data_IF_185686450540
#
_entry.id   IF_185686450540
#
_cell.length_a   1.000
_cell.length_b   1.000
_cell.length_c   1.000
_cell.angle_alpha   90.00
_cell.angle_beta   90.00
_cell.angle_gamma   90.00
#
_symmetry.space_group_name_H-M   'P 1'
#
loop_
_entity.id
_entity.type
_entity.pdbx_description
1 polymer ?
#
# COMPACT_ATOMS: atom_id res chain seq x y z
N UNK A 1 19.37 -11.40 19.78
CA UNK A 1 19.58 -10.70 18.36
C UNK A 1 18.78 -9.38 18.02
N UNK A 2 19.51 -8.04 18.19
CA UNK A 2 18.77 -6.95 18.53
C UNK A 2 18.61 -6.55 16.35
N UNK A 3 16.93 -6.06 16.77
CA UNK A 3 16.45 -5.85 14.94
C UNK A 3 16.60 -4.72 14.83
N UNK A 4 17.64 -3.97 13.39
CA UNK A 4 17.56 -3.10 13.83
C UNK A 4 16.24 -1.76 13.66
N UNK A 5 16.60 -0.55 14.03
CA UNK A 5 15.34 0.53 13.91
C UNK A 5 14.93 0.90 12.98
N UNK A 6 13.92 1.57 12.60
CA UNK A 6 12.96 1.69 11.20
C UNK A 6 13.97 2.92 10.52
N UNK A 7 14.68 3.71 11.34
CA UNK A 7 15.60 4.62 10.57
C UNK A 7 16.76 4.14 9.72
N UNK A 8 17.50 2.66 10.88
CA UNK A 8 18.73 2.05 10.40
C UNK A 8 17.98 1.69 9.01
N UNK A 9 17.03 0.59 9.19
CA UNK A 9 16.54 -0.23 7.82
C UNK A 9 16.18 0.75 6.55
N UNK A 10 15.55 2.00 6.71
CA UNK A 10 15.31 2.74 5.69
C UNK A 10 16.49 3.59 4.86
N UNK A 11 17.62 3.93 6.24
CA UNK A 11 18.77 3.96 5.38
C UNK A 11 19.89 3.11 5.35
N UNK A 12 19.64 1.71 5.69
CA UNK A 12 20.50 0.74 4.77
C UNK A 12 19.93 0.63 3.40
N UNK A 13 18.06 0.47 2.82
CA UNK A 13 17.57 0.50 2.00
C UNK A 13 18.13 1.60 0.83
N UNK A 14 18.19 3.10 1.45
CA UNK A 14 18.78 3.87 0.36
C UNK A 14 20.26 3.96 0.28
N UNK A 15 20.94 3.49 1.34
CA UNK A 15 22.36 3.37 0.77
C UNK A 15 22.59 2.15 -0.04
N UNK A 16 22.31 0.92 -0.14
CA UNK A 16 22.04 0.10 -1.15
C UNK A 16 21.25 0.47 -2.71
N UNK A 17 20.46 1.17 -2.65
CA UNK A 17 19.82 1.95 -3.31
C UNK A 17 20.64 2.68 -4.34
N UNK A 18 21.55 4.04 -3.49
CA UNK A 18 22.36 4.75 -3.75
C UNK A 18 23.60 4.50 -4.75
N UNK A 19 24.01 3.12 -4.11
CA UNK A 19 25.41 2.24 -3.96
C UNK A 19 24.91 1.62 -5.74
N UNK A 20 23.90 0.74 -5.70
CA UNK A 20 23.41 0.29 -7.06
C UNK A 20 23.49 1.46 -7.95
N UNK A 21 22.87 2.42 -8.05
CA UNK A 21 22.55 3.81 -9.03
C UNK A 21 24.51 4.25 -9.69
N UNK A 22 25.08 4.53 -7.89
CA UNK A 22 26.47 5.22 -8.41
C UNK A 22 27.40 4.28 -9.07
N UNK A 23 27.29 3.17 -8.65
CA UNK A 23 28.03 2.46 -9.35
C UNK A 23 27.27 2.04 -10.79
N UNK A 24 26.56 1.94 -11.22
CA UNK A 24 25.85 2.15 -12.66
C UNK A 24 26.76 3.65 -13.63
N UNK A 25 26.13 4.50 -12.69
CA UNK A 25 26.45 5.54 -12.71
C UNK A 25 28.26 5.99 -13.12
N UNK A 26 29.19 5.48 -12.42
CA UNK A 26 30.47 5.66 -12.82
C UNK A 26 30.83 4.73 -13.61
N UNK A 27 30.23 3.49 -13.72
CA UNK A 27 30.69 2.68 -14.85
C UNK A 27 30.81 3.17 -16.08
N UNK A 28 29.23 3.79 -16.81
CA UNK A 28 29.20 4.64 -17.88
C UNK A 28 30.22 5.80 -17.90
N UNK A 29 30.81 6.81 -16.96
CA UNK A 29 31.38 7.36 -17.09
C UNK A 29 33.00 7.11 -17.59
N UNK A 30 33.06 5.98 -16.94
CA UNK A 30 34.80 5.11 -16.92
C UNK A 30 34.57 4.95 -19.06
N UNK A 31 33.44 4.31 -18.92
CA UNK A 31 33.38 3.65 -20.42
C UNK A 31 32.94 5.16 -21.50
N UNK A 32 32.56 5.93 -21.22
CA UNK A 32 32.54 7.31 -22.16
C UNK A 32 34.11 8.05 -22.02
N UNK A 33 34.92 7.93 -21.12
CA UNK A 33 35.66 8.60 -21.13
C UNK A 33 37.21 7.55 -21.63
N UNK A 34 36.69 6.65 -21.65
CA UNK A 34 38.00 5.46 -22.52
C UNK A 34 37.23 5.60 -23.99
N UNK A 35 36.30 5.65 -24.23
CA UNK A 35 35.60 5.76 -25.92
C UNK A 35 35.89 7.11 -26.10
N UNK A 36 36.03 8.14 -25.72
CA UNK A 36 36.48 9.62 -26.12
C UNK A 36 37.95 9.60 -26.46
N UNK A 37 39.20 8.52 -25.62
CA UNK A 37 40.24 8.79 -25.62
C UNK A 37 40.65 7.91 -26.80
N UNK A 38 40.12 6.49 -26.99
CA UNK A 38 40.04 5.71 -28.34
C UNK A 38 39.82 6.26 -29.78
N UNK A 39 38.38 7.00 -29.63
CA UNK A 39 38.37 8.07 -30.54
C UNK A 39 39.13 8.85 -31.29
N UNK A 40 39.89 9.31 -30.11
CA UNK A 40 40.80 11.14 -31.07
C UNK A 40 41.82 9.93 -31.29
N UNK A 41 42.05 9.21 -30.67
CA UNK A 41 43.60 8.54 -31.32
C UNK A 41 43.21 8.09 -32.25
N UNK A 42 42.44 7.44 -32.48
CA UNK A 42 42.08 6.55 -34.07
C UNK A 42 41.61 7.60 -35.47
N UNK A 43 41.05 8.76 -34.93
CA UNK A 43 41.12 9.88 -36.00
C UNK A 43 41.98 10.48 -35.98
N UNK A 44 43.35 10.60 -35.24
CA UNK A 44 44.22 11.11 -35.67
C UNK A 44 45.52 10.42 -36.41
N UNK A 45 45.61 9.22 -36.21
CA UNK A 45 45.75 8.21 -36.96
C UNK A 45 45.05 8.32 -38.83
N UNK A 46 44.13 8.18 -38.55
CA UNK A 46 43.16 7.84 -40.09
C UNK A 46 43.76 9.37 -40.56
N UNK A 47 43.80 10.47 -40.13
CA UNK A 47 43.76 11.67 -40.53
C UNK A 47 45.55 11.60 -41.37
N UNK A 48 46.19 11.51 -40.17
CA UNK A 48 47.98 11.23 -40.67
C UNK A 48 48.38 10.30 -41.89
N UNK A 49 47.42 9.18 -42.42
CA UNK A 49 47.44 8.55 -42.65
C UNK A 49 46.88 8.69 -43.87
N UNK A 50 45.89 9.22 -44.49
CA UNK A 50 45.59 9.78 -45.20
C UNK A 50 46.14 11.37 -45.76
N UNK A 51 46.96 11.65 -44.89
CA UNK A 51 47.36 13.07 -45.28
C UNK A 51 48.71 12.65 -45.85
N UNK A 52 49.80 11.82 -45.63
CA UNK A 52 50.83 10.87 -45.73
C UNK A 52 50.84 10.32 -47.28
N UNK A 53 49.53 9.62 -47.67
CA UNK A 53 48.84 8.80 -48.91
C UNK A 53 48.67 10.05 -49.98
N UNK A 54 48.44 11.55 -49.72
CA UNK A 54 48.31 12.51 -50.79
C UNK A 54 49.80 12.82 -50.62
N UNK A 55 50.53 13.23 -50.08
CA UNK A 55 51.93 13.62 -50.21
C UNK A 55 52.70 12.78 -50.89
N UNK A 56 52.42 11.31 -50.91
CA UNK A 56 52.69 10.76 -52.04
C UNK A 56 52.53 10.61 -53.16
N UNK A 57 51.38 10.81 -53.28
CA UNK A 57 50.93 10.79 -54.75
C UNK A 57 50.91 11.92 -55.60
N UNK A 58 51.24 13.20 -54.45
CA UNK A 58 51.43 14.13 -54.94
C UNK A 58 52.98 14.60 -55.22
N UNK A 59 53.95 13.66 -54.89
CA UNK A 59 54.77 13.91 -55.14
C UNK A 59 55.79 12.73 -56.50
N UNK A 60 54.57 11.69 -56.16
CA UNK A 60 54.79 10.74 -57.50
C UNK A 60 54.55 11.57 -58.53
N UNK A 61 53.75 11.94 -58.83
CA UNK A 61 53.44 13.01 -59.59
C UNK A 61 54.53 13.95 -60.27
N UNK A 62 55.17 14.63 -59.00
CA UNK A 62 55.95 15.31 -58.98
C UNK A 62 57.45 14.53 -59.97
N UNK A 63 57.80 13.31 -59.21
CA UNK A 63 59.01 12.44 -59.88
C UNK A 63 58.35 12.55 -61.16
N UNK A 64 57.26 11.38 -61.71
CA UNK A 64 56.93 11.07 -62.93
C UNK A 64 56.91 12.59 -63.74
N UNK A 65 56.77 13.51 -63.59
CA UNK A 65 57.00 14.87 -64.44
C UNK A 65 58.29 15.26 -64.75
N UNK A 66 59.02 15.14 -63.39
CA UNK A 66 60.34 15.67 -63.64
C UNK A 66 61.54 14.31 -64.58
N UNK A 67 60.78 13.26 -64.46
CA UNK A 67 61.70 12.04 -65.25
C UNK A 67 61.59 11.98 -66.40
N UNK A 68 60.04 12.27 -66.89
CA UNK A 68 59.96 12.50 -68.09
C UNK A 68 60.68 13.85 -69.47
N UNK A 69 60.77 14.93 -68.32
CA UNK A 69 61.05 16.59 -68.60
C UNK A 69 62.52 16.03 -68.62
N UNK A 70 63.43 15.39 -67.70
CA UNK A 70 64.85 15.29 -68.27
C UNK A 70 65.07 14.10 -69.07
N UNK A 71 64.06 13.03 -69.54
CA UNK A 71 64.48 11.84 -70.58
C UNK A 71 64.50 13.18 -72.27
N UNK A 72 63.99 14.01 -71.80
CA UNK A 72 64.05 14.93 -73.14
C UNK A 72 64.64 16.04 -72.99
N UNK A 73 65.14 16.78 -71.96
CA UNK A 73 65.61 18.32 -72.30
C UNK A 73 67.11 17.99 -71.73
N UNK A 74 67.34 16.72 -71.04
CA UNK A 74 68.69 16.33 -70.47
C UNK A 74 69.46 17.14 -69.44
N UNK A 75 68.73 18.12 -68.59
CA UNK A 75 68.70 19.43 -67.55
C UNK A 75 69.23 18.79 -66.64
N UNK A 76 70.33 18.95 -65.30
CA UNK A 76 70.81 18.60 -64.51
C UNK A 76 70.26 19.14 -63.43
N UNK A 77 69.20 20.46 -63.36
CA UNK A 77 68.39 20.86 -62.63
C UNK A 77 66.99 20.24 -62.36
N UNK A 78 66.48 19.86 -63.60
CA UNK A 78 65.68 19.00 -63.27
C UNK A 78 65.73 17.23 -62.85
N UNK A 79 67.24 16.75 -62.54
CA UNK A 79 67.43 15.74 -62.15
C UNK A 79 67.36 15.59 -60.63
N UNK A 80 68.08 17.08 -60.22
CA UNK A 80 68.01 17.20 -59.07
C UNK A 80 66.32 17.58 -58.18
N UNK A 81 65.72 17.90 -58.57
CA UNK A 81 64.18 17.75 -58.63
C UNK A 81 63.29 16.54 -58.89
N UNK A 82 63.79 15.57 -59.29
CA UNK A 82 63.76 13.96 -59.38
C UNK A 82 63.98 13.45 -58.08
N UNK A 83 65.13 13.48 -57.67
CA UNK A 83 66.01 13.35 -56.42
C UNK A 83 65.31 13.81 -55.05
N UNK A 84 65.18 15.12 -55.48
CA UNK A 84 64.11 15.70 -53.93
C UNK A 84 62.86 15.10 -54.02
N UNK A 85 61.97 15.02 -55.02
CA UNK A 85 60.55 14.53 -54.93
C UNK A 85 60.70 13.45 -54.70
N UNK A 86 61.79 11.90 -55.11
CA UNK A 86 61.66 10.87 -54.42
C UNK A 86 62.38 10.80 -53.39
N UNK A 87 63.30 11.53 -52.74
CA UNK A 87 63.12 11.27 -51.14
C UNK A 87 62.05 11.59 -50.32
N UNK A 88 61.52 13.16 -50.55
CA UNK A 88 60.65 13.17 -50.00
C UNK A 88 58.71 12.14 -50.09
N UNK A 89 59.17 11.80 -51.05
CA UNK A 89 58.20 10.49 -51.14
C UNK A 89 58.20 9.02 -50.66
N UNK A 90 59.42 8.88 -50.84
CA UNK A 90 60.27 7.93 -49.68
C UNK A 90 59.67 8.31 -48.19
N UNK A 91 60.23 9.49 -47.64
CA UNK A 91 59.40 9.93 -46.63
C UNK A 91 58.30 9.67 -46.11
N UNK A 92 57.51 10.17 -47.17
CA UNK A 92 55.83 9.82 -46.93
C UNK A 92 55.43 7.96 -47.31
N UNK A 93 55.77 7.74 -47.76
CA UNK A 93 56.11 5.98 -47.81
C UNK A 93 56.44 5.53 -46.42
N UNK A 94 57.41 5.96 -45.58
CA UNK A 94 57.84 5.52 -44.34
C UNK A 94 57.17 5.72 -43.76
N UNK A 95 55.95 6.92 -43.59
CA UNK A 95 55.04 7.52 -42.72
C UNK A 95 54.07 6.57 -42.34
N UNK A 96 53.76 5.80 -43.85
CA UNK A 96 52.23 5.08 -44.27
C UNK A 96 52.79 3.87 -43.62
N UNK A 97 53.87 3.15 -44.06
CA UNK A 97 53.82 1.61 -43.44
C UNK A 97 53.99 2.35 -41.76
N UNK A 98 54.14 3.11 -41.15
CA UNK A 98 54.59 3.20 -39.79
C UNK A 98 52.98 3.12 -39.03
N UNK A 99 52.28 4.03 -39.71
CA UNK A 99 51.18 3.88 -39.79
C UNK A 99 49.73 3.00 -40.21
N UNK A 100 49.95 2.12 -40.79
CA UNK A 100 49.58 1.22 -41.23
C UNK A 100 50.37 -0.46 -42.19
N UNK A 101 50.70 -1.20 -40.90
CA UNK A 101 51.80 -2.47 -41.50
C UNK A 101 51.19 -2.94 -42.64
N UNK A 102 50.15 -2.95 -42.78
CA UNK A 102 49.41 -4.04 -43.78
C UNK A 102 49.66 -3.39 -44.74
N UNK A 103 49.94 -2.27 -45.48
CA UNK A 103 50.68 -1.49 -46.43
C UNK A 103 52.16 -2.08 -47.18
N UNK A 104 52.87 -2.09 -46.48
CA UNK A 104 54.05 -2.33 -46.74
C UNK A 104 54.20 -3.30 -47.62
N UNK A 105 53.79 -4.35 -48.08
CA UNK A 105 53.77 -4.82 -49.62
C UNK A 105 53.61 -3.71 -51.18
N UNK A 106 52.80 -2.99 -50.78
CA UNK A 106 52.58 -1.95 -51.69
C UNK A 106 53.72 -0.83 -51.55
N UNK A 107 54.18 -0.52 -50.43
CA UNK A 107 55.19 0.39 -50.12
C UNK A 107 56.58 -0.25 -51.03
N UNK A 108 56.42 -1.43 -50.70
CA UNK A 108 57.85 -2.48 -51.71
C UNK A 108 57.56 -2.40 -52.77
N UNK A 109 56.54 -2.52 -53.40
CA UNK A 109 56.47 -2.39 -54.81
C UNK A 109 56.65 -1.06 -55.48
N UNK A 110 56.05 -0.19 -54.79
CA UNK A 110 56.12 1.59 -54.97
C UNK A 110 58.18 1.63 -54.68
N UNK A 111 58.72 0.44 -53.90
CA UNK A 111 60.24 1.53 -54.06
C UNK A 111 60.82 0.78 -55.15
N UNK A 112 60.47 -0.55 -55.76
CA UNK A 112 60.87 -1.56 -57.06
C UNK A 112 60.68 -0.81 -58.22
N UNK A 113 59.59 -0.07 -58.39
CA UNK A 113 59.36 0.53 -59.66
C UNK A 113 60.25 2.22 -59.24
N UNK A 114 60.40 2.78 -58.08
CA UNK A 114 61.13 4.06 -58.31
C UNK A 114 62.55 3.84 -58.83
N UNK A 115 63.36 2.53 -57.85
CA UNK A 115 64.74 2.43 -58.19
C UNK A 115 64.58 2.48 -59.78
N UNK A 116 63.69 1.19 -60.50
CA UNK A 116 63.90 1.16 -61.69
C UNK A 116 63.67 2.40 -62.85
N UNK A 117 62.94 3.54 -62.22
CA UNK A 117 63.39 4.93 -62.47
C UNK A 117 64.08 5.59 -62.45
N UNK A 118 65.06 5.70 -61.10
CA UNK A 118 65.64 6.02 -61.07
C UNK A 118 67.36 5.56 -62.35
N UNK A 119 66.97 4.02 -62.27
CA UNK A 119 68.49 3.47 -63.23
C UNK A 119 68.05 4.35 -64.15
N UNK A 120 67.22 4.76 -65.14
CA UNK A 120 66.62 5.46 -66.23
C UNK A 120 67.36 7.02 -65.76
N UNK A 121 67.18 7.41 -65.12
CA UNK A 121 67.59 8.95 -64.91
C UNK A 121 68.79 9.63 -64.16
N UNK A 122 69.43 8.42 -63.69
CA UNK A 122 70.87 8.48 -63.17
C UNK A 122 71.65 7.82 -63.89
N UNK A 123 71.62 7.11 -64.78
CA UNK A 123 72.66 7.01 -66.14
C UNK A 123 74.10 8.07 -66.17
N UNK A 124 75.37 7.76 -65.52
CA UNK A 124 76.14 8.39 -65.81
C UNK A 124 76.63 8.88 -67.33
N UNK A 125 77.25 9.86 -67.80
CA UNK A 125 77.53 10.11 -68.85
C UNK A 125 78.68 9.31 -69.46
N UNK A 126 79.07 8.13 -68.57
CA UNK A 126 80.10 7.52 -69.22
C UNK A 126 80.39 5.83 -70.18
N UNK A 127 79.37 5.74 -71.22
CA UNK A 127 79.41 5.24 -72.14
C UNK A 127 78.46 5.29 -73.43
N UNK A 128 79.12 4.98 -75.10
CA UNK A 128 78.51 5.49 -75.91
C UNK A 128 76.89 5.11 -76.18
N UNK A 129 76.71 5.69 -76.73
CA UNK A 129 74.74 5.76 -77.50
C UNK A 129 74.39 4.66 -78.08
N UNK A 130 74.14 3.02 -77.20
CA UNK A 130 73.32 1.90 -78.05
C UNK A 130 72.24 1.89 -76.86
N UNK A 131 71.16 2.03 -77.89
CA UNK A 131 69.85 1.80 -77.90
C UNK A 131 69.46 2.50 -76.54
N UNK A 132 68.36 4.24 -76.36
CA UNK A 132 68.06 4.89 -76.53
C UNK A 132 66.59 4.01 -76.47
N UNK A 133 66.00 3.66 -77.08
CA UNK A 133 64.64 3.36 -77.40
C UNK A 133 64.13 2.35 -76.49
N UNK A 134 64.87 1.14 -75.91
CA UNK A 134 64.72 0.36 -74.96
C UNK A 134 64.38 0.61 -73.85
N UNK A 135 65.82 1.45 -73.24
CA UNK A 135 65.62 2.39 -71.89
C UNK A 135 64.46 3.25 -71.23
N UNK A 136 63.81 3.72 -72.69
CA UNK A 136 62.98 4.68 -72.11
C UNK A 136 61.50 4.19 -72.19
N UNK A 137 61.68 3.21 -73.25
CA UNK A 137 60.26 2.02 -72.73
C UNK A 137 60.39 1.42 -71.68
N UNK A 138 61.10 0.70 -71.15
CA UNK A 138 60.86 0.38 -70.18
C UNK A 138 60.73 1.52 -68.91
N UNK A 139 61.18 2.73 -68.57
CA UNK A 139 61.57 4.05 -67.83
C UNK A 139 60.24 4.27 -67.97
N UNK A 140 59.06 4.17 -69.20
CA UNK A 140 57.59 5.00 -69.53
C UNK A 140 57.02 3.58 -68.80
N UNK A 141 57.15 2.44 -68.50
CA UNK A 141 56.41 1.04 -67.81
C UNK A 141 56.39 1.11 -66.29
N UNK A 142 57.87 1.51 -65.94
CA UNK A 142 58.28 1.86 -64.19
C UNK A 142 57.26 3.16 -64.13
N UNK A 143 57.27 4.36 -64.75
CA UNK A 143 56.95 5.25 -64.48
C UNK A 143 55.40 5.10 -64.59
N UNK A 144 54.48 4.32 -65.40
CA UNK A 144 53.13 4.32 -65.22
C UNK A 144 52.71 3.13 -64.18
N UNK A 145 53.52 2.14 -63.61
CA UNK A 145 53.62 1.47 -62.95
C UNK A 145 53.53 2.13 -61.58
N UNK A 146 54.82 3.14 -61.23
CA UNK A 146 54.28 4.27 -60.42
C UNK A 146 52.76 4.63 -59.53
N UNK A 147 52.36 5.02 -60.75
CA UNK A 147 50.90 5.60 -60.71
C UNK A 147 49.44 4.82 -60.86
N UNK A 148 49.78 3.73 -60.95
CA UNK A 148 49.25 2.43 -60.73
C UNK A 148 49.34 2.14 -59.16
N UNK A 149 50.44 1.70 -58.62
CA UNK A 149 50.68 1.24 -57.05
C UNK A 149 50.38 2.45 -56.05
N UNK A 150 50.29 3.58 -56.77
CA UNK A 150 49.97 4.91 -55.42
C UNK A 150 48.68 5.03 -56.18
N UNK A 151 47.46 4.07 -56.54
CA UNK A 151 45.98 4.40 -57.22
C UNK A 151 45.65 3.43 -55.73
N UNK A 152 46.36 2.06 -56.29
CA UNK A 152 46.27 1.05 -55.07
C UNK A 152 46.47 1.35 -53.55
N UNK A 153 47.58 1.95 -53.36
CA UNK A 153 47.96 2.40 -51.81
C UNK A 153 46.81 3.68 -51.36
N UNK A 154 46.46 4.17 -52.17
CA UNK A 154 45.52 5.39 -52.26
C UNK A 154 44.26 4.61 -51.91
N UNK A 155 44.21 3.51 -52.79
CA UNK A 155 42.57 2.51 -52.22
C UNK A 155 42.62 2.00 -51.52
N UNK A 156 43.69 1.44 -50.84
CA UNK A 156 43.93 0.47 -49.80
C UNK A 156 43.78 1.40 -48.74
N UNK A 157 44.19 2.35 -48.35
CA UNK A 157 44.43 3.18 -47.45
C UNK A 157 43.27 3.48 -47.24
N UNK A 158 42.19 4.01 -47.84
CA UNK A 158 40.76 4.42 -48.21
C UNK A 158 39.84 3.43 -46.93
N UNK A 159 40.07 2.20 -47.84
CA UNK A 159 39.41 1.28 -47.07
C UNK A 159 39.72 0.64 -46.16
N UNK A 160 41.13 0.61 -45.53
CA UNK A 160 41.27 0.70 -44.23
C UNK A 160 40.47 1.66 -43.31
N UNK A 161 41.15 2.96 -43.47
CA UNK A 161 39.56 4.31 -42.48
C UNK A 161 38.57 3.58 -42.68
N UNK A 162 37.73 3.17 -43.94
CA UNK A 162 36.28 2.98 -43.80
C UNK A 162 36.02 1.85 -42.85
N UNK A 163 37.13 0.71 -42.99
CA UNK A 163 36.75 -0.44 -41.92
C UNK A 163 37.20 -0.08 -40.70
N UNK A 164 37.81 0.81 -40.39
CA UNK A 164 38.08 1.11 -39.03
C UNK A 164 36.56 1.76 -38.56
N UNK A 165 36.50 3.05 -39.44
CA UNK A 165 35.29 3.74 -38.70
C UNK A 165 33.92 2.75 -38.37
N UNK A 166 33.89 2.27 -39.73
CA UNK A 166 32.60 1.21 -39.31
C UNK A 166 33.00 0.30 -38.04
N UNK A 167 33.95 -0.24 -37.70
CA UNK A 167 34.47 -0.98 -36.39
C UNK A 167 34.51 -0.09 -35.57
N UNK A 168 34.31 0.61 -35.31
CA UNK A 168 33.93 2.17 -34.29
C UNK A 168 32.73 2.05 -33.92
N UNK A 169 31.87 2.47 -35.10
CA UNK A 169 30.47 2.63 -34.82
C UNK A 169 29.82 1.02 -35.05
N UNK A 170 30.15 0.13 -34.74
CA UNK A 170 29.76 -0.95 -34.37
C UNK A 170 30.12 -1.27 -32.76
N UNK A 171 31.62 -1.55 -32.46
CA UNK A 171 31.94 -1.34 -30.95
C UNK A 171 30.84 0.22 -30.12
N UNK A 172 30.38 1.12 -30.87
CA UNK A 172 29.61 2.19 -29.63
C UNK A 172 28.28 1.27 -29.59
N UNK A 173 27.51 0.40 -31.26
CA UNK A 173 26.28 0.20 -31.04
C UNK A 173 26.45 -1.20 -29.62
N UNK A 174 27.49 -2.00 -29.67
CA UNK A 174 27.37 -2.86 -28.62
C UNK A 174 27.81 -2.18 -27.50
N UNK A 175 28.50 -1.45 -27.47
CA UNK A 175 28.39 -0.88 -25.62
C UNK A 175 27.67 0.13 -25.08
N UNK A 176 26.82 0.62 -26.11
CA UNK A 176 25.25 1.66 -25.71
C UNK A 176 24.38 0.19 -25.77
N UNK A 177 24.33 -0.32 -25.94
CA UNK A 177 22.82 -1.29 -25.57
C UNK A 177 23.41 -2.01 -24.64
N UNK A 178 24.72 -2.24 -24.25
CA UNK A 178 25.26 -2.52 -22.58
C UNK A 178 24.74 -1.63 -21.62
N UNK A 179 25.18 -0.54 -21.98
CA UNK A 179 25.36 0.46 -21.56
C UNK A 179 23.61 0.76 -20.72
N UNK A 180 22.74 0.51 -22.12
CA UNK A 180 21.79 0.46 -21.44
C UNK A 180 21.34 -0.72 -20.53
N UNK A 181 21.32 -1.57 -21.22
CA UNK A 181 21.03 -2.67 -20.00
C UNK A 181 21.25 -2.67 -18.96
N UNK A 182 22.71 -1.90 -18.76
CA UNK A 182 22.81 -2.23 -17.38
C UNK A 182 22.12 -0.80 -16.68
N UNK A 183 21.98 0.23 -17.15
CA UNK A 183 20.98 1.21 -16.48
C UNK A 183 19.67 0.55 -15.95
N UNK A 184 19.04 0.48 -17.20
CA UNK A 184 17.79 -0.42 -16.87
C UNK A 184 17.84 -1.51 -15.60
N UNK A 185 18.70 -2.41 -15.56
CA UNK A 185 18.94 -3.35 -14.58
C UNK A 185 19.04 -2.38 -13.55
N UNK A 186 19.85 -1.61 -13.18
CA UNK A 186 20.00 -1.18 -12.08
C UNK A 186 18.77 -0.31 -11.68
N UNK A 187 18.22 0.06 -12.49
CA UNK A 187 16.77 1.00 -11.91
C UNK A 187 16.23 0.38 -12.08
N UNK A 188 15.60 -1.29 -12.23
CA UNK A 188 14.92 -2.15 -12.03
C UNK A 188 14.85 -3.00 -10.78
N UNK A 189 16.50 -3.17 -10.80
CA UNK A 189 16.91 -3.33 -9.48
C UNK A 189 16.66 -2.79 -7.76
N UNK A 190 16.62 -1.19 -7.83
CA UNK A 190 16.40 0.21 -7.50
C UNK A 190 14.71 0.26 -6.96
N UNK A 191 13.81 0.08 -8.47
CA UNK A 191 12.26 -0.04 -7.75
C UNK A 191 12.00 -1.32 -6.95
N UNK A 192 12.61 -2.93 -7.39
CA UNK A 192 12.04 -3.58 -6.73
C UNK A 192 12.65 -3.45 -5.11
N UNK A 193 13.61 -3.53 -4.88
CA UNK A 193 14.22 -3.05 -3.43
C UNK A 193 13.60 -1.70 -3.01
N UNK A 194 13.30 -0.78 -3.32
CA UNK A 194 12.21 0.38 -2.63
C UNK A 194 10.75 -0.43 -2.76
N UNK A 195 10.26 -1.25 -3.37
CA UNK A 195 8.63 -1.41 -3.29
C UNK A 195 9.04 -2.74 -2.45
N UNK A 196 9.90 -3.69 -2.25
CA UNK A 196 10.14 -4.38 -1.11
C UNK A 196 10.24 -3.95 0.12
N UNK A 197 10.88 -2.80 0.91
CA UNK A 197 10.98 -2.38 1.46
C UNK A 197 9.70 -1.33 2.40
N UNK A 198 9.10 -0.69 1.07
CA UNK A 198 7.68 -0.20 1.09
C UNK A 198 6.59 -0.68 1.89
N UNK A 199 6.40 -2.14 0.93
CA UNK A 199 5.76 -3.39 1.62
C UNK A 199 6.44 -3.49 2.61
N UNK A 200 7.58 -4.26 2.90
CA UNK A 200 7.73 -4.56 4.57
C UNK A 200 7.32 -3.28 5.70
N UNK A 201 7.33 -1.72 5.40
CA UNK A 201 7.37 -0.88 6.19
C UNK A 201 5.32 -0.96 6.33
N UNK A 202 4.95 -0.48 5.63
CA UNK A 202 3.36 -0.32 5.47
C UNK A 202 2.20 -1.94 5.67
N UNK A 203 3.06 -2.84 5.84
CA UNK A 203 2.31 -3.75 6.25
C UNK A 203 1.80 -3.75 8.10
N UNK A 204 2.93 -3.63 8.86
CA UNK A 204 2.86 -3.17 10.30
C UNK A 204 2.31 -2.10 10.42
N UNK A 205 2.28 -0.52 9.88
CA UNK A 205 1.25 0.36 10.05
C UNK A 205 -0.32 -0.09 9.94
N UNK A 206 -0.38 -0.77 8.99
CA UNK A 206 -1.68 -1.17 8.95
C UNK A 206 -2.91 -1.86 10.22
N UNK A 207 -1.78 -3.15 10.91
CA UNK A 207 -1.69 -3.47 11.76
C UNK A 207 -1.75 -2.89 13.31
N UNK A 208 -1.41 -1.87 13.46
CA UNK A 208 -1.41 -0.85 14.17
C UNK A 208 -2.90 0.20 13.88
N UNK A 209 -3.42 0.36 12.91
CA UNK A 209 -4.41 1.24 12.15
C UNK A 209 -5.67 0.30 13.29
N UNK A 210 -5.59 -0.92 12.46
CA UNK A 210 -6.67 -1.80 12.81
C UNK A 210 -6.98 -2.26 14.48
N UNK A 211 -5.51 -1.96 15.28
CA UNK A 211 -5.40 -2.09 16.87
C UNK A 211 -6.19 -1.22 17.46
N UNK A 212 -5.77 0.55 16.61
CA UNK A 212 -6.45 1.15 17.73
C UNK A 212 -7.73 1.72 17.04
N UNK A 213 -8.23 0.88 16.48
CA UNK A 213 -9.75 0.49 16.06
C UNK A 213 -10.39 -0.27 16.58
N UNK A 214 -10.20 -1.10 16.52
CA UNK A 214 -10.38 -2.55 18.24
C UNK A 214 -10.44 -2.02 19.19
N UNK A 215 -9.41 -1.45 19.74
CA UNK A 215 -9.44 -0.68 20.75
C UNK A 215 -10.54 0.53 20.59
N UNK A 216 -11.02 1.13 19.87
CA UNK A 216 -11.92 2.21 20.21
C UNK A 216 -13.16 1.42 20.33
N UNK A 217 -13.26 0.32 19.51
CA UNK A 217 -14.59 -0.67 19.29
C UNK A 217 -14.81 -1.42 20.82
N UNK A 218 -14.16 -1.37 22.13
CA UNK A 218 -14.25 -2.01 23.01
C UNK A 218 -12.88 -3.31 22.46
N UNK A 219 -12.83 -3.67 21.55
CA UNK A 219 -12.40 -5.23 21.71
C UNK A 219 -11.04 -6.17 22.15
N UNK A 220 -11.37 -5.92 23.66
CA UNK A 220 -10.38 -6.48 24.57
C UNK A 220 -9.62 -7.49 24.04
N UNK A 221 -9.76 -8.76 23.80
CA UNK A 221 -9.66 -10.15 23.85
C UNK A 221 -8.61 -10.69 22.83
N UNK A 222 -8.73 -9.61 22.06
CA UNK A 222 -7.40 -9.87 20.68
C UNK A 222 -6.30 -9.27 21.10
N UNK A 223 -5.07 -10.13 20.94
CA UNK A 223 -3.35 -9.79 21.27
C UNK A 223 -3.09 -9.17 20.51
N UNK A 224 -2.30 -7.73 20.46
CA UNK A 224 -2.15 -7.20 19.57
C UNK A 224 -0.60 -7.51 19.21
N UNK A 225 -0.13 -7.93 17.89
CA UNK A 225 1.25 -8.59 17.80
C UNK A 225 1.47 -7.81 16.24
N UNK A 226 2.35 -7.13 16.47
CA UNK A 226 2.99 -5.77 15.76
C UNK A 226 4.44 -6.68 15.45
N UNK A 227 4.32 -7.33 14.44
CA UNK A 227 5.26 -7.71 13.62
C UNK A 227 6.58 -6.17 12.88
N UNK A 228 7.79 -6.43 13.19
CA UNK A 228 8.77 -5.39 11.95
C UNK A 228 9.86 -5.09 12.82
N UNK A 229 10.11 -3.57 12.11
CA UNK A 229 11.27 -2.96 12.87
C UNK A 229 11.20 -2.66 14.28
N UNK A 230 12.22 -2.78 15.35
CA UNK A 230 12.29 -2.54 16.43
C UNK A 230 11.29 -1.36 17.38
N UNK A 231 11.36 0.09 16.55
CA UNK A 231 10.25 1.02 17.17
C UNK A 231 8.66 0.14 16.80
N UNK A 232 8.59 -0.23 15.71
CA UNK A 232 7.11 -0.64 15.62
C UNK A 232 6.54 -2.04 16.57
N UNK A 233 7.62 -2.28 16.68
CA UNK A 233 7.02 -3.40 18.10
C UNK A 233 7.14 -2.67 19.05
N UNK A 234 7.85 -1.75 19.57
CA UNK A 234 7.71 -1.10 20.85
C UNK A 234 6.41 -0.20 20.96
N UNK A 235 5.56 0.11 19.54
CA UNK A 235 4.21 1.09 19.41
C UNK A 235 3.46 -0.51 19.76
N UNK A 236 4.02 -1.52 19.19
CA UNK A 236 3.00 -3.22 19.15
C UNK A 236 2.41 -3.34 20.89
N UNK A 237 3.68 -3.51 21.66
CA UNK A 237 3.98 -3.44 23.06
C UNK A 237 3.64 -2.14 23.88
N UNK A 238 3.37 -1.44 23.25
CA UNK A 238 3.00 -0.45 24.10
C UNK A 238 0.97 -0.38 24.04
N UNK A 239 0.68 -0.75 22.52
CA UNK A 239 -0.65 -0.76 22.42
C UNK A 239 -1.29 -1.52 23.13
N UNK A 240 -0.54 -2.78 23.14
CA UNK A 240 -0.81 -4.34 24.40
C UNK A 240 -0.99 -4.01 25.39
N UNK A 241 0.09 -3.64 26.33
CA UNK A 241 0.08 -2.67 27.46
C UNK A 241 -1.10 -1.76 27.62
N UNK A 242 -1.78 -0.62 26.82
CA UNK A 242 -2.84 0.09 26.96
C UNK A 242 -4.17 -1.26 27.07
N UNK A 243 -4.08 -2.46 25.70
CA UNK A 243 -5.11 -2.76 26.14
C UNK A 243 -5.30 -3.44 27.29
N UNK A 244 -4.35 -4.05 27.81
CA UNK A 244 -4.82 -5.08 29.30
C UNK A 244 -5.21 -3.82 30.16
N UNK A 245 -4.55 -2.44 30.18
CA UNK A 245 -4.70 -1.93 31.35
C UNK A 245 -6.40 -1.44 30.97
N UNK A 246 -6.74 -1.13 29.93
CA UNK A 246 -8.01 -0.67 29.77
C UNK A 246 -9.07 -1.87 30.20
N UNK A 247 -8.76 -3.48 30.08
CA UNK A 247 -8.92 -4.35 30.38
C UNK A 247 -9.21 -5.01 31.77
N UNK A 248 -8.50 -4.25 32.21
CA UNK A 248 -8.32 -4.20 33.88
C UNK A 248 -9.11 -3.41 34.52
N UNK A 249 -9.27 -2.48 34.07
CA UNK A 249 -9.97 -1.52 34.62
C UNK A 249 -11.40 -1.52 34.50
N UNK A 250 -11.44 -1.96 33.44
CA UNK A 250 -13.41 -2.64 32.91
C UNK A 250 -13.42 -3.52 33.89
N UNK A 251 -12.80 -4.43 34.08
CA UNK A 251 -13.04 -5.60 35.28
C UNK A 251 -13.25 -5.21 36.81
N UNK A 252 -12.36 -3.77 36.77
CA UNK A 252 -12.28 -3.35 37.73
C UNK A 252 -13.55 -2.75 38.82
N UNK A 253 -14.01 -1.93 37.54
CA UNK A 253 -15.35 -1.36 37.44
C UNK A 253 -16.25 -2.60 37.44
N UNK A 254 -16.55 -3.34 36.90
CA UNK A 254 -17.56 -4.81 37.51
C UNK A 254 -17.60 -5.71 38.26
N UNK A 255 -16.41 -5.45 39.06
CA UNK A 255 -16.06 -6.05 40.27
C UNK A 255 -16.65 -5.07 41.68
N UNK A 256 -16.31 -3.82 41.56
CA UNK A 256 -17.01 -2.71 42.03
C UNK A 256 -18.84 -2.29 42.34
N UNK A 257 -19.01 -2.40 40.82
CA UNK A 257 -20.68 -2.40 40.76
C UNK A 257 -21.35 -3.64 41.49
N UNK A 258 -20.86 -5.01 41.15
CA UNK A 258 -21.39 -6.45 42.06
C UNK A 258 -21.02 -6.14 43.58
N UNK A 259 -20.16 -5.69 43.70
CA UNK A 259 -19.85 -5.23 45.41
C UNK A 259 -20.86 -4.76 46.13
N UNK A 260 -20.76 -3.20 45.11
CA UNK A 260 -22.03 -2.11 45.71
C UNK A 260 -23.38 -2.50 45.62
N UNK A 261 -23.65 -3.80 44.44
CA UNK A 261 -25.04 -4.29 44.35
C UNK A 261 -25.29 -5.22 45.98
N UNK A 262 -24.23 -5.76 46.40
CA UNK A 262 -24.59 -6.65 47.33
C UNK A 262 -24.29 -6.31 48.82
N UNK A 263 -23.51 -5.00 49.16
CA UNK A 263 -23.90 -4.24 49.90
C UNK A 263 -24.99 -3.01 50.73
N UNK A 264 -25.68 -3.03 49.11
CA UNK A 264 -26.88 -2.28 49.29
C UNK A 264 -27.97 -3.31 49.83
N UNK A 265 -28.31 -4.57 48.65
CA UNK A 265 -29.53 -5.24 49.16
C UNK A 265 -29.69 -5.58 50.73
N UNK A 266 -28.45 -5.84 51.63
CA UNK A 266 -28.27 -6.36 52.59
C UNK A 266 -29.08 -5.16 54.03
N UNK A 267 -28.13 -4.21 53.63
CA UNK A 267 -29.34 -2.87 54.45
C UNK A 267 -30.72 -2.96 54.03
N UNK A 268 -31.04 -2.86 53.23
CA UNK A 268 -32.78 -2.90 52.46
C UNK A 268 -33.32 -3.72 52.79
N UNK A 269 -32.87 -5.24 52.92
CA UNK A 269 -33.94 -6.14 53.26
C UNK A 269 -33.66 -6.40 55.06
N UNK A 270 -32.55 -5.57 55.74
CA UNK A 270 -32.90 -5.27 57.09
C UNK A 270 -34.00 -3.99 57.27
N UNK A 271 -34.14 -3.19 56.90
CA UNK A 271 -34.83 -1.89 56.64
C UNK A 271 -36.53 -2.55 56.34
N UNK A 272 -36.24 -3.36 55.52
CA UNK A 272 -37.72 -3.57 54.66
C UNK A 272 -38.28 -4.74 56.23
N UNK A 273 -37.26 -5.49 56.61
CA UNK A 273 -38.28 -6.90 57.58
C UNK A 273 -38.32 -5.61 58.57
N UNK A 274 -37.57 -4.87 59.28
CA UNK A 274 -38.13 -3.90 60.88
C UNK A 274 -39.25 -3.05 60.07
N UNK A 275 -39.36 -3.01 58.87
CA UNK A 275 -40.89 -1.98 58.60
C UNK A 275 -41.87 -2.53 58.62
N UNK A 276 -42.04 -4.26 58.22
CA UNK A 276 -42.59 -5.26 58.10
C UNK A 276 -43.30 -5.76 59.59
N UNK A 277 -42.29 -5.73 60.50
CA UNK A 277 -42.44 -6.25 61.59
C UNK A 277 -43.32 -5.09 62.87
N UNK A 278 -43.02 -3.91 62.21
CA UNK A 278 -43.69 -2.72 62.66
C UNK A 278 -45.53 -3.22 62.20
N UNK A 279 -45.43 -3.16 60.79
CA UNK A 279 -46.61 -3.14 60.43
C UNK A 279 -47.74 -4.34 60.86
N UNK A 280 -47.00 -5.67 60.77
CA UNK A 280 -47.37 -6.73 61.69
C UNK A 280 -47.75 -6.25 62.89
N UNK A 281 -47.48 -5.84 63.68
CA UNK A 281 -47.62 -4.87 65.34
C UNK A 281 -46.67 -6.22 65.96
N UNK A 282 -45.74 -6.95 65.58
CA UNK A 282 -44.54 -8.05 66.42
C UNK A 282 -44.52 -7.50 67.56
N UNK A 283 -44.14 -6.04 67.95
CA UNK A 283 -43.38 -5.05 68.50
C UNK A 283 -44.34 -4.64 69.23
N UNK A 284 -45.17 -4.36 69.23
CA UNK A 284 -46.19 -3.93 69.67
C UNK A 284 -48.00 -3.42 69.22
N UNK A 285 -48.88 -3.01 69.48
CA UNK A 285 -49.97 -2.57 69.25
C UNK A 285 -49.82 -0.95 68.75
N UNK A 286 -49.90 -0.60 67.16
CA UNK A 286 -49.58 0.48 67.06
C UNK A 286 -51.18 1.40 67.08
N UNK A 287 -50.33 3.16 67.09
CA UNK A 287 -51.72 3.69 67.56
C UNK A 287 -52.28 3.92 65.63
N UNK A 288 -53.38 4.64 65.94
CA UNK A 288 -53.91 5.03 64.22
C UNK A 288 -53.38 5.60 63.53
N UNK A 289 -52.23 6.86 64.00
CA UNK A 289 -51.25 7.67 63.15
C UNK A 289 -50.00 7.08 63.10
N UNK A 290 -49.70 6.09 63.95
CA UNK A 290 -48.57 5.31 64.14
C UNK A 290 -49.04 4.41 62.98
N UNK A 291 -50.10 3.83 62.88
CA UNK A 291 -50.61 2.75 61.52
C UNK A 291 -50.19 3.23 60.31
N UNK A 292 -50.32 4.34 59.99
CA UNK A 292 -50.64 5.15 58.90
C UNK A 292 -49.09 5.70 58.27
N UNK A 293 -48.49 6.03 58.99
CA UNK A 293 -46.53 6.34 59.45
C UNK A 293 -46.18 4.87 58.75
N UNK A 294 -46.46 3.67 59.55
CA UNK A 294 -45.68 2.92 59.51
C UNK A 294 -46.31 2.24 57.74
N UNK A 295 -47.55 2.24 56.89
CA UNK A 295 -47.73 2.03 55.61
C UNK A 295 -46.90 2.97 54.52
N UNK A 296 -46.56 4.25 55.21
CA UNK A 296 -46.13 5.17 54.41
C UNK A 296 -44.34 4.43 54.25
N UNK A 297 -44.20 4.46 55.46
CA UNK A 297 -42.50 3.75 55.40
C UNK A 297 -42.29 2.27 54.81
N UNK A 298 -43.45 1.41 54.82
CA UNK A 298 -43.28 0.54 53.83
C UNK A 298 -43.48 0.18 52.81
N UNK A 299 -44.21 1.34 51.87
CA UNK A 299 -44.45 1.80 50.85
C UNK A 299 -42.88 2.45 50.09
N UNK A 300 -42.42 3.09 50.81
CA UNK A 300 -41.05 4.05 50.96
C UNK A 300 -40.14 3.27 50.65
N UNK A 301 -39.97 2.41 51.42
CA UNK A 301 -38.68 0.93 51.87
C UNK A 301 -39.28 0.34 50.34
N UNK A 302 -40.23 -0.03 49.74
CA UNK A 302 -40.29 -1.06 49.16
C UNK A 302 -40.38 -0.59 47.61
N UNK A 303 -40.41 0.56 47.59
CA UNK A 303 -40.21 1.49 46.04
C UNK A 303 -38.75 1.79 46.14
N UNK A 304 -37.68 1.96 47.40
CA UNK A 304 -36.47 2.17 47.45
C UNK A 304 -35.56 1.23 46.65
N UNK A 305 -35.78 0.44 47.47
CA UNK A 305 -34.94 -1.13 47.14
C UNK A 305 -35.89 -1.56 45.78
N UNK A 306 -36.56 -1.45 44.99
CA UNK A 306 -37.07 -1.47 43.46
C UNK A 306 -36.20 -0.60 42.99
N UNK A 307 -36.28 0.46 43.01
CA UNK A 307 -35.42 1.35 42.42
C UNK A 307 -33.69 1.31 42.78
N UNK A 308 -33.19 0.34 43.66
CA UNK A 308 -32.04 0.77 43.06
C UNK A 308 -31.80 -0.82 42.72
N UNK A 309 -32.57 -2.14 42.96
CA UNK A 309 -32.51 -3.04 42.36
C UNK A 309 -32.23 -3.15 41.17
N UNK A 310 -33.56 -1.74 40.43
CA UNK A 310 -33.12 -1.46 39.02
C UNK A 310 -31.82 -1.06 38.23
N UNK A 311 -31.36 0.55 39.14
CA UNK A 311 -30.13 0.77 38.87
C UNK A 311 -29.41 -0.05 38.78
N UNK A 312 -29.03 -1.01 39.87
CA UNK A 312 -28.10 -1.74 39.57
C UNK A 312 -28.04 -2.70 38.76
N UNK A 313 -29.28 -3.52 38.12
CA UNK A 313 -29.83 -3.98 37.00
C UNK A 313 -28.90 -3.49 36.21
N UNK A 314 -30.21 -2.14 35.42
CA UNK A 314 -29.42 -1.36 34.82
C UNK A 314 -28.26 -0.93 34.47
N UNK A 315 -27.17 -1.15 34.98
CA UNK A 315 -25.64 -0.96 34.90
C UNK A 315 -25.05 -1.89 34.53
N UNK A 316 -24.92 -3.29 35.30
CA UNK A 316 -25.14 -4.64 34.42
C UNK A 316 -25.04 -5.16 32.69
N UNK A 317 -26.89 -4.45 32.84
CA UNK A 317 -27.09 -4.57 31.56
C UNK A 317 -26.20 -3.65 30.44
N UNK A 318 -25.78 -2.52 30.97
CA UNK A 318 -25.29 -1.52 29.81
C UNK A 318 -23.92 -2.40 29.93
N UNK A 319 -23.17 -3.45 31.09
CA UNK A 319 -21.72 -3.62 30.60
C UNK A 319 -22.22 -4.71 29.76
N UNK A 320 -22.95 -5.70 30.20
CA UNK A 320 -23.68 -6.85 29.25
C UNK A 320 -23.66 -6.92 27.51
N UNK A 321 -24.24 -5.58 27.26
CA UNK A 321 -24.79 -5.12 26.25
C UNK A 321 -23.30 -4.94 25.29
N UNK A 322 -22.45 -4.67 25.88
CA UNK A 322 -20.88 -4.48 25.27
C UNK A 322 -20.35 -5.79 25.04
N UNK A 323 -20.83 -6.63 25.58
CA UNK A 323 -20.06 -8.23 24.91
C UNK A 323 -21.35 -9.11 24.05
N UNK A 324 -21.61 -8.30 23.10
CA UNK A 324 -22.50 -9.57 22.17
C UNK A 324 -21.74 -10.40 21.26
N UNK A 325 -22.10 -12.01 21.80
CA UNK A 325 -21.83 -12.90 20.83
C UNK A 325 -22.94 -13.21 19.66
N UNK A 326 -22.75 -12.49 18.34
CA UNK A 326 -23.98 -12.46 16.94
C UNK A 326 -23.44 -13.57 16.80
N UNK A 327 -24.65 -13.79 16.29
CA UNK A 327 -24.86 -15.57 15.40
C UNK A 327 -26.13 -15.25 14.80
N UNK A 328 -26.13 -15.53 13.85
CA UNK A 328 -27.57 -16.01 12.57
C UNK A 328 -28.41 -16.71 13.59
N UNK A 329 -29.24 -15.46 14.15
CA UNK A 329 -30.55 -16.24 14.69
C UNK A 329 -31.61 -16.28 14.23
N UNK A 330 -32.86 -17.23 14.48
CA UNK A 330 -33.65 -17.38 13.65
C UNK A 330 -35.30 -16.23 14.69
N UNK A 331 -35.48 -15.47 13.99
CA UNK A 331 -36.24 -14.11 14.84
C UNK A 331 -37.59 -14.88 15.28
N UNK A 332 -38.08 -15.56 14.28
CA UNK A 332 -39.75 -16.24 14.86
C UNK A 332 -39.61 -17.38 15.74
N UNK A 333 -38.53 -17.86 15.85
CA UNK A 333 -38.60 -18.80 16.87
C UNK A 333 -39.03 -18.34 18.64
N UNK A 334 -37.23 -16.82 18.43
CA UNK A 334 -36.90 -15.99 19.57
C UNK A 334 -38.29 -15.50 20.13
N UNK A 335 -39.18 -15.05 19.07
CA UNK A 335 -39.94 -14.42 19.70
C UNK A 335 -41.18 -15.08 20.38
N UNK A 336 -41.93 -16.21 19.71
CA UNK A 336 -42.31 -17.58 19.93
C UNK A 336 -41.32 -17.61 21.39
N UNK A 337 -40.36 -18.30 21.81
CA UNK A 337 -40.49 -18.84 23.16
C UNK A 337 -40.24 -17.55 24.14
N UNK A 338 -40.13 -16.21 23.92
CA UNK A 338 -40.52 -15.15 24.61
C UNK A 338 -41.77 -14.85 24.94
N UNK A 339 -43.00 -15.24 24.18
CA UNK A 339 -44.12 -15.09 24.34
C UNK A 339 -44.74 -16.28 25.01
N UNK A 340 -44.29 -17.11 25.14
CA UNK A 340 -44.12 -18.40 25.94
C UNK A 340 -43.45 -18.10 27.50
N UNK A 341 -42.57 -17.56 27.68
CA UNK A 341 -42.47 -17.09 28.80
C UNK A 341 -43.06 -16.32 29.65
N UNK A 342 -43.83 -15.33 28.74
CA UNK A 342 -44.88 -14.43 29.44
C UNK A 342 -46.35 -15.27 29.28
N UNK A 343 -46.37 -16.11 29.44
CA UNK A 343 -47.65 -16.97 28.99
C UNK A 343 -48.62 -16.86 30.73
N UNK A 344 -47.70 -16.66 31.68
CA UNK A 344 -48.80 -16.23 32.70
C UNK A 344 -49.89 -15.06 32.76
N UNK A 345 -48.56 -13.59 32.60
CA UNK A 345 -49.02 -12.26 32.14
C UNK A 345 -50.18 -11.95 31.63
N UNK A 346 -49.66 -12.50 30.20
CA UNK A 346 -50.91 -12.58 29.19
C UNK A 346 -52.70 -13.15 29.71
N UNK A 347 -52.29 -13.80 30.28
CA UNK A 347 -53.52 -15.18 30.80
C UNK A 347 -54.18 -14.15 31.88
N UNK A 348 -53.43 -13.71 33.00
CA UNK A 348 -54.08 -13.22 34.09
C UNK A 348 -54.82 -11.95 33.28
N UNK A 349 -54.25 -11.36 32.28
CA UNK A 349 -54.93 -10.01 31.80
C UNK A 349 -55.91 -10.49 30.90
N UNK A 350 -55.76 -11.95 29.87
CA UNK A 350 -56.44 -12.24 28.93
C UNK A 350 -56.09 -11.68 27.97
N UNK A 351 -55.18 -11.40 27.75
CA UNK A 351 -54.69 -10.54 26.19
C UNK A 351 -53.70 -11.29 25.21
N UNK A 352 -54.09 -11.22 24.55
CA UNK A 352 -53.99 -11.73 22.79
C UNK A 352 -52.73 -11.14 22.01
N UNK A 353 -51.76 -12.65 22.60
CA UNK A 353 -50.42 -11.73 21.16
C UNK A 353 -50.35 -12.60 19.76
N UNK A 354 -50.44 -11.91 18.77
CA UNK A 354 -50.74 -12.31 17.55
C UNK A 354 -49.24 -11.94 16.69
N UNK A 355 -48.58 -13.05 16.35
CA UNK A 355 -47.32 -12.92 15.60
C UNK A 355 -47.66 -13.33 13.97
N UNK A 356 -47.02 -11.89 13.45
CA UNK A 356 -47.63 -12.24 11.90
C UNK A 356 -46.11 -11.82 11.04
N UNK A 357 -45.90 -12.45 9.75
CA UNK A 357 -44.57 -12.23 8.78
C UNK A 357 -43.74 -13.08 8.68
N UNK A 358 -42.94 -12.86 7.67
CA UNK A 358 -41.81 -13.51 7.77
C UNK A 358 -40.36 -14.07 8.55
N UNK A 359 -39.85 -14.97 8.48
CA UNK A 359 -38.95 -15.24 9.63
C UNK A 359 -37.58 -15.23 9.17
N UNK A 360 -36.92 -13.86 8.95
CA UNK A 360 -35.15 -13.47 8.95
C UNK A 360 -34.89 -14.02 10.05
N UNK A 361 -33.46 -14.29 9.32
CA UNK A 361 -32.53 -14.37 9.82
C UNK A 361 -31.92 -12.80 10.33
N UNK A 362 -31.31 -13.09 11.50
CA UNK A 362 -30.56 -11.71 11.75
C UNK A 362 -28.97 -11.99 12.71
N UNK A 363 -28.19 -11.25 12.62
CA UNK A 363 -27.00 -11.33 13.07
C UNK A 363 -27.10 -10.85 14.88
N UNK A 364 -27.38 -11.43 15.17
CA UNK A 364 -27.61 -11.26 17.10
C UNK A 364 -27.61 -12.21 18.13
N UNK A 365 -27.51 -11.42 19.24
CA UNK A 365 -26.89 -12.06 20.61
C UNK A 365 -28.28 -12.85 21.17
N UNK A 366 -28.81 -13.83 20.75
CA UNK A 366 -30.55 -14.34 21.16
C UNK A 366 -30.85 -14.55 22.29
N UNK A 367 -29.65 -14.51 23.38
CA UNK A 367 -29.86 -14.03 25.19
C UNK A 367 -30.15 -13.05 25.22
N UNK A 368 -29.51 -11.85 24.35
CA UNK A 368 -29.94 -10.54 25.21
C UNK A 368 -30.62 -9.94 24.16
N UNK A 369 -31.44 -10.42 23.11
CA UNK A 369 -32.22 -10.06 22.40
C UNK A 369 -33.41 -10.46 22.80
N UNK A 370 -33.58 -11.36 23.36
CA UNK A 370 -34.97 -12.28 23.86
C UNK A 370 -35.18 -11.30 25.10
N UNK A 371 -34.02 -10.50 26.07
CA UNK A 371 -34.16 -9.59 27.00
C UNK A 371 -34.86 -8.63 26.43
N UNK A 372 -34.37 -8.04 25.26
CA UNK A 372 -34.83 -6.54 24.80
C UNK A 372 -36.20 -7.39 24.21
N UNK A 373 -36.77 -7.75 24.02
CA UNK A 373 -38.22 -8.37 23.51
C UNK A 373 -39.31 -8.81 24.59
N UNK A 374 -38.35 -8.97 25.40
CA UNK A 374 -39.62 -9.41 26.42
C UNK A 374 -39.97 -8.24 27.32
N UNK A 375 -38.79 -6.87 27.89
CA UNK A 375 -38.81 -5.29 27.66
C UNK A 375 -40.13 -4.85 26.99
N UNK A 376 -40.00 -5.17 26.07
CA UNK A 376 -41.03 -4.33 25.25
C UNK A 376 -42.07 -5.10 25.29
N UNK A 377 -42.42 -6.36 25.46
CA UNK A 377 -44.34 -7.37 25.63
C UNK A 377 -44.34 -6.51 27.18
N UNK A 378 -43.21 -7.02 28.08
CA UNK A 378 -44.07 -6.75 29.10
C UNK A 378 -44.96 -5.21 29.76
N UNK A 379 -43.81 -4.52 28.52
CA UNK A 379 -44.67 -2.95 28.83
C UNK A 379 -45.79 -3.06 28.00
N UNK A 380 -45.84 -3.42 26.90
CA UNK A 380 -47.10 -3.59 25.99
C UNK A 380 -48.45 -4.78 26.62
N UNK A 381 -47.76 -5.37 27.50
CA UNK A 381 -48.73 -6.06 28.39
C UNK A 381 -49.19 -5.27 29.48
N UNK A 382 -48.35 -4.20 30.27
CA UNK A 382 -48.69 -3.57 31.20
C UNK A 382 -49.81 -2.55 30.74
N UNK A 383 -49.42 -2.23 29.81
CA UNK A 383 -50.67 -1.02 29.03
C UNK A 383 -51.48 -1.04 28.44
N UNK A 384 -51.57 -2.39 27.64
CA UNK A 384 -53.00 -2.79 26.95
C UNK A 384 -54.25 -3.02 28.23
N UNK A 385 -55.26 -2.60 27.93
CA UNK A 385 -56.57 -3.20 28.26
C UNK A 385 -56.76 -4.56 28.84
N UNK A 386 -57.62 -5.21 29.57
CA UNK A 386 -57.59 -6.01 29.57
C UNK A 386 -58.78 -6.89 28.41
N UNK A 387 -58.54 -8.25 27.81
CA UNK A 387 -59.13 -8.75 27.29
C UNK A 387 -58.98 -7.92 25.76
N UNK A 388 -57.70 -7.28 25.44
CA UNK A 388 -57.06 -6.94 24.53
C UNK A 388 -56.03 -7.31 23.75
N UNK A 389 -56.07 -7.19 22.35
CA UNK A 389 -54.54 -7.86 21.42
C UNK A 389 -53.15 -6.98 21.34
N UNK A 390 -52.19 -7.66 21.48
CA UNK A 390 -51.16 -7.19 21.18
C UNK A 390 -50.42 -8.04 19.72
N UNK A 391 -49.70 -7.19 18.85
CA UNK A 391 -48.90 -7.50 17.48
C UNK A 391 -47.61 -7.17 17.57
N UNK A 392 -47.05 -8.62 17.03
CA UNK A 392 -45.85 -8.48 16.94
C UNK A 392 -45.68 -8.62 15.22
N UNK A 393 -45.47 -7.59 14.83
CA UNK A 393 -45.16 -7.84 12.97
C UNK A 393 -43.33 -8.06 12.60
N UNK A 394 -42.97 -9.02 12.04
CA UNK A 394 -41.87 -9.22 11.55
C UNK A 394 -41.85 -9.17 10.10
N UNK A 395 -40.87 -7.88 9.73
CA UNK A 395 -40.83 -7.58 8.15
C UNK A 395 -39.28 -7.34 7.92
N UNK A 396 -38.74 -7.82 6.56
CA UNK A 396 -37.65 -7.38 6.09
C UNK A 396 -37.54 -6.47 4.70
N UNK A 397 -37.07 -5.33 5.05
CA UNK A 397 -36.42 -4.05 3.87
C UNK A 397 -35.20 -4.36 3.67
N UNK A 398 -35.02 -4.97 2.47
CA UNK A 398 -33.51 -5.33 1.91
C UNK A 398 -32.79 -5.93 3.02
N UNK A 399 -31.72 -5.18 3.76
CA UNK A 399 -30.72 -5.51 4.24
C UNK A 399 -30.80 -5.29 6.11
N UNK A 400 -31.93 -4.41 6.39
CA UNK A 400 -32.60 -4.61 7.42
C UNK A 400 -34.08 -5.73 8.02
N UNK A 401 -33.96 -5.61 9.37
CA UNK A 401 -35.28 -6.72 9.43
C UNK A 401 -35.59 -5.58 10.64
N UNK A 402 -37.21 -5.41 10.65
CA UNK A 402 -38.11 -4.64 11.12
C UNK A 402 -38.72 -5.73 11.85
N UNK A 403 -38.91 -5.26 13.34
CA UNK A 403 -39.61 -5.67 14.43
C UNK A 403 -40.82 -5.11 15.09
N UNK A 404 -41.85 -5.15 14.68
CA UNK A 404 -43.17 -3.94 15.08
C UNK A 404 -43.91 -4.69 16.35
N UNK A 405 -43.82 -4.24 17.37
CA UNK A 405 -44.81 -4.30 18.75
C UNK A 405 -45.57 -3.27 18.63
N UNK A 406 -46.81 -3.50 18.14
CA UNK A 406 -47.92 -2.57 18.47
C UNK A 406 -49.04 -3.35 19.73
N UNK A 407 -49.14 -2.19 20.42
CA UNK A 407 -50.33 -2.60 22.21
C UNK A 407 -51.62 -2.07 21.41
N UNK A 408 -52.53 -2.04 22.51
CA UNK A 408 -53.85 -1.23 22.37
C UNK A 408 -54.19 -0.62 23.95
N UNK A 409 -52.80 0.12 24.08
CA UNK A 409 -52.55 0.85 25.32
C UNK A 409 -53.41 2.08 25.32
N UNK A 410 -53.33 3.25 25.90
CA UNK A 410 -53.15 4.38 26.19
C UNK A 410 -52.81 5.46 24.60
N UNK A 411 -51.64 4.59 23.89
CA UNK A 411 -50.47 5.41 23.10
C UNK A 411 -48.95 6.21 23.93
N UNK A 412 -48.48 7.05 23.19
CA UNK A 412 -47.47 8.01 23.64
C UNK A 412 -47.67 9.05 23.06
N UNK A 413 -47.47 10.35 23.46
CA UNK A 413 -47.64 11.58 23.47
C UNK A 413 -46.47 11.74 22.54
N UNK A 414 -46.81 12.73 21.41
CA UNK A 414 -45.68 13.00 20.13
C UNK A 414 -44.55 13.56 20.65
N UNK A 415 -44.28 14.14 21.60
CA UNK A 415 -43.32 14.65 22.39
C UNK A 415 -42.17 13.84 23.43
N UNK A 416 -42.87 12.59 23.62
CA UNK A 416 -42.38 11.68 24.58
C UNK A 416 -41.62 10.70 23.63
N UNK A 417 -42.45 10.17 22.11
CA UNK A 417 -41.77 9.69 21.44
C UNK A 417 -40.19 8.57 21.58
N UNK A 418 -39.51 10.01 21.53
CA UNK A 418 -38.11 9.95 21.96
C UNK A 418 -37.52 9.80 23.22
N UNK A 419 -38.13 10.81 24.00
CA UNK A 419 -37.77 10.34 26.18
C UNK A 419 -38.43 9.19 26.60
N UNK A 420 -38.97 8.68 26.18
CA UNK A 420 -39.85 7.18 26.20
C UNK A 420 -38.47 5.89 26.85
N UNK A 421 -37.29 6.37 25.81
CA UNK A 421 -36.55 5.60 25.84
C UNK A 421 -34.90 5.99 26.95
N UNK A 422 -35.51 7.40 27.51
CA UNK A 422 -34.33 7.51 29.11
C UNK A 422 -34.32 6.65 29.68
N UNK A 423 -33.26 6.51 30.50
CA UNK A 423 -33.54 5.99 31.93
C UNK A 423 -34.36 6.45 33.10
N UNK A 424 -35.23 5.88 33.91
CA UNK A 424 -35.84 6.68 34.56
C UNK A 424 -37.12 7.40 33.91
N UNK A 425 -37.39 7.04 32.46
CA UNK A 425 -38.16 8.42 32.27
C UNK A 425 -39.95 7.69 32.24
N UNK A 426 -40.58 7.80 32.88
CA UNK A 426 -42.49 7.67 32.61
C UNK A 426 -42.94 8.92 32.23
N UNK A 427 -44.06 8.57 30.96
CA UNK A 427 -45.11 9.11 30.26
C UNK A 427 -45.38 10.08 31.02
N UNK A 428 -46.41 11.01 30.82
CA UNK A 428 -47.29 12.22 31.47
C UNK A 428 -48.67 11.87 31.77
N UNK A 429 -49.33 10.29 31.02
CA UNK A 429 -50.20 10.10 31.22
C UNK A 429 -50.15 8.61 31.88
N UNK A 430 -50.28 8.61 33.67
CA UNK A 430 -50.22 7.23 34.00
C UNK A 430 -51.36 6.93 34.67
N UNK A 431 -52.24 5.99 34.04
CA UNK A 431 -53.50 5.55 34.42
C UNK A 431 -52.93 5.15 35.79
N UNK A 432 -53.98 5.25 36.79
CA UNK A 432 -53.48 5.38 38.47
C UNK A 432 -53.48 3.67 38.50
N UNK A 433 -53.69 2.69 37.89
CA UNK A 433 -53.84 1.42 37.75
C UNK A 433 -52.38 0.96 36.93
N UNK A 434 -51.77 1.65 36.21
CA UNK A 434 -50.89 1.08 35.47
C UNK A 434 -49.38 1.57 35.70
N UNK A 435 -49.17 2.23 37.17
CA UNK A 435 -48.32 3.22 37.53
C UNK A 435 -47.10 2.41 38.31
N UNK A 436 -46.37 1.41 37.79
CA UNK A 436 -45.86 0.35 39.01
C UNK A 436 -44.49 0.21 37.66
N UNK A 437 -44.14 0.99 36.11
CA UNK A 437 -43.15 0.71 35.91
C UNK A 437 -41.63 0.94 36.19
N UNK A 438 -40.54 0.92 36.04
CA UNK A 438 -39.58 0.90 36.50
C UNK A 438 -39.04 2.60 35.76
N UNK A 439 -39.25 2.33 34.46
CA UNK A 439 -38.70 3.40 33.57
C UNK A 439 -37.27 3.43 32.91
N UNK A 440 -36.80 1.90 32.80
CA UNK A 440 -35.59 1.27 32.77
C UNK A 440 -35.64 0.13 31.67
N UNK A 441 -37.20 -0.26 31.47
CA UNK A 441 -37.37 -1.24 30.73
C UNK A 441 -37.01 -1.05 29.00
N UNK A 442 -37.48 0.23 28.04
CA UNK A 442 -37.38 0.53 27.55
C UNK A 442 -35.80 1.48 27.16
N UNK A 443 -35.38 1.73 27.92
CA UNK A 443 -34.31 2.15 28.24
C UNK A 443 -32.51 0.99 27.76
N UNK A 444 -33.11 -0.39 28.36
CA UNK A 444 -32.29 -1.71 28.10
C UNK A 444 -32.78 -1.93 26.62
N UNK A 445 -33.91 -2.27 26.07
CA UNK A 445 -34.29 -2.19 24.80
C UNK A 445 -33.25 -1.09 24.06
N UNK A 446 -33.28 -0.06 24.26
CA UNK A 446 -32.08 1.00 23.00
C UNK A 446 -30.89 0.15 23.34
N UNK A 447 -30.53 0.03 24.56
CA UNK A 447 -29.11 -0.42 24.87
C UNK A 447 -28.59 -1.38 24.08
N UNK A 448 -29.29 -2.32 24.04
CA UNK A 448 -29.16 -4.26 23.64
C UNK A 448 -29.21 -3.72 21.79
N UNK A 449 -30.39 -3.27 21.54
CA UNK A 449 -30.51 -3.09 20.23
C UNK A 449 -29.29 -2.04 19.46
N UNK A 450 -29.04 -0.61 20.23
CA UNK A 450 -28.02 0.02 19.61
C UNK A 450 -26.49 -1.07 19.27
N UNK A 451 -26.39 -1.80 20.86
CA UNK A 451 -25.26 -2.68 20.52
C UNK A 451 -25.17 -3.54 19.60
N UNK A 452 -26.53 -4.73 19.23
CA UNK A 452 -26.53 -4.56 18.13
C UNK A 452 -26.47 -4.36 16.50
N UNK A 453 -25.73 -2.95 16.60
CA UNK A 453 -26.03 -2.37 15.37
C UNK A 453 -27.55 -1.84 14.86
N UNK A 454 -28.03 -2.28 15.64
CA UNK A 454 -29.66 -1.81 15.03
C UNK A 454 -30.07 -0.04 15.23
N UNK A 455 -31.38 0.14 15.29
CA UNK A 455 -32.30 1.28 16.20
C UNK A 455 -33.65 0.82 16.86
N UNK A 456 -34.04 1.82 17.29
CA UNK A 456 -35.42 1.21 18.22
C UNK A 456 -36.21 2.67 17.95
N UNK A 457 -37.18 2.79 17.88
CA UNK A 457 -37.95 3.86 17.24
C UNK A 457 -39.56 3.46 17.99
N UNK A 458 -40.02 4.99 18.98
CA UNK A 458 -41.31 5.10 19.15
C UNK A 458 -42.03 5.24 17.87
N UNK A 459 -43.50 5.01 17.08
CA UNK A 459 -43.88 5.36 16.06
C UNK A 459 -45.34 6.16 16.51
N UNK A 460 -45.51 7.64 15.92
CA UNK A 460 -46.89 7.68 16.16
C UNK A 460 -47.85 7.16 15.83
N UNK A 461 -49.05 6.91 16.63
CA UNK A 461 -50.22 5.52 15.93
C UNK A 461 -51.24 6.17 16.95
N UNK A 462 -52.58 6.17 16.03
CA UNK A 462 -54.13 6.69 16.59
C UNK A 462 -55.02 6.02 17.42
N UNK A 463 -54.21 4.47 17.99
CA UNK A 463 -54.54 3.36 19.19
C UNK A 463 -53.74 3.56 19.62
N UNK A 464 -52.86 2.78 20.78
CA UNK A 464 -51.55 2.16 21.82
C UNK A 464 -50.74 2.73 21.14
N UNK A 465 -49.49 2.13 21.75
CA UNK A 465 -48.31 2.10 21.08
C UNK A 465 -47.69 1.61 20.10
N UNK A 466 -46.49 2.13 19.62
CA UNK A 466 -46.15 1.02 18.10
C UNK A 466 -44.33 1.64 18.41
N UNK A 467 -43.84 0.69 19.06
CA UNK A 467 -42.50 0.34 18.49
C UNK A 467 -41.96 -0.38 17.32
N UNK A 468 -41.06 0.22 17.03
CA UNK A 468 -40.40 -0.18 16.01
C UNK A 468 -38.45 -0.73 16.18
N UNK A 469 -38.15 -1.84 15.75
CA UNK A 469 -36.57 -2.25 15.86
C UNK A 469 -36.53 -2.25 14.62
N UNK A 470 -35.43 -2.05 14.26
CA UNK A 470 -34.49 -2.35 13.46
C UNK A 470 -33.10 -2.95 13.22
N UNK A 471 -33.04 -3.74 12.94
CA UNK A 471 -31.82 -5.06 12.95
C UNK A 471 -31.10 -5.86 11.52
N UNK A 472 -29.71 -5.50 11.89
CA UNK A 472 -29.03 -6.01 10.05
C UNK A 472 -29.15 -7.33 9.81
N UNK A 473 -29.61 -7.62 8.84
CA UNK A 473 -30.24 -8.74 7.97
C UNK A 473 -28.86 -9.51 8.53
N UNK A 474 -28.85 -10.85 8.53
CA UNK A 474 -27.65 -12.24 8.37
C UNK A 474 -27.33 -12.55 7.07
N UNK A 475 -26.13 -12.40 6.93
CA UNK A 475 -25.49 -12.54 5.18
C UNK A 475 -25.39 -13.80 5.29
#
# INVERSE_FOLDING_TARGET
>A
MLRPSFSLTLLASFLVIAGVLGAAAVSGWMALEQFARDGRERSATAIALNTSVQQLAERSVDLERSARQYLVLEDEAIRERFFAARDDALKALAHIEELDPTLGSLADAWRQHTDNAVLAVGHELAGPPQSTATGVAGSTEALMALTRVNEQLAAEARAHVARDERALLDTLDTRRNRLTAQLLGAVAIAMALAALTGWWLLRPLRRIEKAIAALGDNQLTQLIEVDGPADLRRVGQQLDWLRLRLAELEAHRNRVLRHVSHELKTPLASLREGVSLLADGVLGRLTAEQREVSAILEHNTRALQERIEQLLHYNATQFDARRLELRATALLPLVRETVAELQLQTQARNIRIDIDGEAPLVQADAGKLRIALSNLLANAIGFSPAGDRIRIELARDGETVLIDCIDSGPGIATDELERIFEPFFQGSQPDQRSAKGSGLGLAIVREFITAHGGKVFALPAERGAHFRIELPHAT
#
